data_IF_167714129648
#
_entry.id   IF_167714129648
#
_cell.length_a   1.000
_cell.length_b   1.000
_cell.length_c   1.000
_cell.angle_alpha   90.00
_cell.angle_beta   90.00
_cell.angle_gamma   90.00
#
_symmetry.space_group_name_H-M   'P 1'
#
loop_
_entity.id
_entity.type
_entity.pdbx_description
1 polymer ?
#
# COMPACT_ATOMS: atom_id res chain seq x y z
N UNK A 1 -2.14 -45.35 -17.14
CA UNK A 1 -3.13 -46.17 -16.22
C UNK A 1 -3.71 -44.57 -15.21
N UNK A 2 -4.69 -44.44 -16.15
CA UNK A 2 -5.09 -43.11 -15.05
C UNK A 2 -6.07 -43.28 -13.78
N UNK A 3 -5.44 -43.28 -12.45
CA UNK A 3 -6.11 -43.40 -11.33
C UNK A 3 -7.85 -42.35 -11.59
N UNK A 4 -8.42 -43.45 -11.78
CA UNK A 4 -9.87 -43.22 -11.11
C UNK A 4 -10.19 -42.44 -9.96
N UNK A 5 -9.44 -41.62 -9.45
CA UNK A 5 -10.29 -40.47 -8.13
C UNK A 5 -11.24 -40.70 -8.00
N UNK A 6 -11.92 -41.44 -7.43
CA UNK A 6 -13.89 -41.66 -7.61
C UNK A 6 -14.32 -40.00 -7.05
N UNK A 7 -15.29 -40.53 -7.94
CA UNK A 7 -16.45 -38.68 -7.79
C UNK A 7 -16.66 -38.72 -6.52
N UNK A 8 -16.89 -38.85 -6.11
CA UNK A 8 -16.94 -38.74 -4.27
C UNK A 8 -15.38 -37.79 -3.64
N UNK A 9 -14.60 -38.51 -3.86
CA UNK A 9 -13.44 -38.05 -3.42
C UNK A 9 -13.15 -36.44 -3.89
N UNK A 10 -13.19 -36.39 -5.02
CA UNK A 10 -13.36 -34.67 -6.08
C UNK A 10 -14.49 -33.74 -5.15
N UNK A 11 -15.58 -34.13 -5.07
CA UNK A 11 -16.61 -33.54 -3.99
C UNK A 11 -16.26 -32.96 -2.58
N UNK A 12 -15.64 -33.86 -1.96
CA UNK A 12 -15.09 -34.14 -0.89
C UNK A 12 -14.03 -33.04 -0.93
N UNK A 13 -12.95 -33.04 -1.90
CA UNK A 13 -11.76 -31.94 -1.91
C UNK A 13 -11.99 -30.71 -2.25
N UNK A 14 -13.39 -30.44 -2.95
CA UNK A 14 -14.13 -29.15 -3.19
C UNK A 14 -14.79 -28.50 -2.69
N UNK A 15 -15.40 -29.62 -1.34
CA UNK A 15 -15.59 -29.07 -0.02
C UNK A 15 -14.89 -28.64 0.61
N UNK A 16 -14.13 -29.18 1.16
CA UNK A 16 -12.95 -28.76 1.98
C UNK A 16 -12.59 -27.71 1.71
N UNK A 17 -11.74 -27.55 -0.10
CA UNK A 17 -11.70 -26.46 -0.34
C UNK A 17 -12.48 -24.84 -0.41
N UNK A 18 -13.85 -25.08 -0.66
CA UNK A 18 -14.61 -24.10 -0.24
C UNK A 18 -14.58 -23.75 1.11
N UNK A 19 -14.47 -24.87 2.29
CA UNK A 19 -14.57 -24.61 3.96
C UNK A 19 -13.50 -23.84 3.97
N UNK A 20 -12.34 -24.05 3.82
CA UNK A 20 -10.91 -23.41 3.92
C UNK A 20 -11.02 -22.34 3.75
N UNK A 21 -11.35 -21.86 2.22
CA UNK A 21 -11.58 -20.60 1.61
C UNK A 21 -12.64 -19.54 2.60
N UNK A 22 -13.82 -20.20 3.13
CA UNK A 22 -14.85 -19.61 3.83
C UNK A 22 -13.88 -19.12 5.05
N UNK A 23 -13.70 -19.83 5.91
CA UNK A 23 -12.84 -19.92 7.19
C UNK A 23 -11.15 -18.73 6.75
N UNK A 24 -11.23 -18.43 5.70
CA UNK A 24 -9.81 -17.67 5.85
C UNK A 24 -10.34 -16.38 5.77
N UNK A 25 -11.66 -16.28 4.79
CA UNK A 25 -12.73 -14.66 4.61
C UNK A 25 -12.62 -14.77 6.19
N UNK A 26 -13.51 -15.26 6.67
CA UNK A 26 -14.08 -15.10 7.99
C UNK A 26 -13.12 -14.22 8.88
N UNK A 27 -11.36 -15.08 8.85
CA UNK A 27 -10.41 -14.75 9.90
C UNK A 27 -10.03 -13.43 9.42
N UNK A 28 -10.44 -13.30 8.06
CA UNK A 28 -9.96 -11.52 7.40
C UNK A 28 -10.80 -10.34 7.82
N UNK A 29 -12.27 -11.30 7.58
CA UNK A 29 -13.19 -10.27 8.08
C UNK A 29 -13.21 -9.85 9.65
N UNK A 30 -12.56 -10.49 10.10
CA UNK A 30 -12.33 -10.27 11.69
C UNK A 30 -11.41 -9.37 12.10
N UNK A 31 -9.98 -9.47 11.07
CA UNK A 31 -8.72 -9.00 11.15
C UNK A 31 -9.06 -7.09 10.80
N UNK A 32 -9.61 -7.58 9.75
CA UNK A 32 -10.05 -5.71 8.99
C UNK A 32 -10.86 -5.19 10.22
N UNK A 33 -12.19 -5.73 10.80
CA UNK A 33 -12.74 -5.10 11.57
C UNK A 33 -11.81 -4.86 12.61
N UNK A 34 -11.20 -5.72 13.58
CA UNK A 34 -10.49 -4.97 14.30
C UNK A 34 -8.98 -3.67 14.19
N UNK A 35 -8.96 -3.81 12.74
CA UNK A 35 -7.86 -2.73 11.97
C UNK A 35 -8.78 -1.60 12.14
N UNK A 36 -10.08 -1.58 11.43
CA UNK A 36 -10.63 -0.15 10.90
C UNK A 36 -11.51 0.32 12.61
N UNK A 37 -12.19 -0.39 13.59
CA UNK A 37 -12.58 -0.12 14.96
C UNK A 37 -11.63 0.18 15.46
N UNK A 38 -9.65 0.17 15.20
CA UNK A 38 -8.76 0.92 15.84
C UNK A 38 -8.10 2.00 15.29
N UNK A 39 -8.80 2.16 14.21
CA UNK A 39 -8.79 3.82 13.25
C UNK A 39 -9.44 4.47 13.57
N UNK A 40 -9.67 5.55 13.92
CA UNK A 40 -10.64 6.76 14.30
C UNK A 40 -10.53 7.09 12.92
N UNK A 41 -11.52 6.74 12.17
CA UNK A 41 -12.22 7.30 10.52
C UNK A 41 -11.92 8.64 10.60
N UNK A 42 -10.84 9.14 10.09
CA UNK A 42 -10.88 10.51 10.05
C UNK A 42 -12.42 11.20 8.67
N UNK A 43 -12.75 11.53 9.58
CA UNK A 43 -14.04 12.97 8.96
C UNK A 43 -13.81 13.29 8.18
N UNK A 44 -14.65 13.69 7.07
CA UNK A 44 -14.42 15.24 5.81
C UNK A 44 -14.28 16.17 6.90
N UNK A 45 -14.86 16.13 7.89
CA UNK A 45 -15.02 17.61 8.68
C UNK A 45 -13.85 18.00 9.72
N UNK A 46 -11.98 17.13 9.61
CA UNK A 46 -11.40 17.48 9.95
C UNK A 46 -10.08 18.23 8.81
N UNK A 47 -10.81 18.13 7.72
CA UNK A 47 -9.59 18.79 6.78
C UNK A 47 -10.01 20.54 6.58
N UNK A 48 -9.96 21.11 7.21
CA UNK A 48 -9.70 22.73 6.39
C UNK A 48 -9.41 23.31 7.61
N UNK A 49 -8.27 24.70 7.98
CA UNK A 49 -7.81 24.88 6.16
C UNK A 49 -6.21 25.53 6.05
N UNK A 50 -5.41 24.62 5.31
CA UNK A 50 -4.27 24.72 5.28
C UNK A 50 -3.46 25.00 3.81
N UNK A 51 -4.23 26.31 3.24
CA UNK A 51 -3.12 26.52 1.83
C UNK A 51 -2.57 27.52 1.81
N UNK A 52 -0.84 27.25 1.78
CA UNK A 52 0.41 27.52 1.33
C UNK A 52 1.28 27.28 0.49
N UNK A 53 1.57 25.92 0.11
CA UNK A 53 2.33 25.32 -0.96
C UNK A 53 1.82 24.78 -2.24
N UNK A 54 1.20 24.43 -2.34
CA UNK A 54 0.65 23.66 -3.58
C UNK A 54 0.60 21.90 -3.50
N UNK A 55 0.68 21.55 -2.27
CA UNK A 55 0.46 20.50 -1.59
C UNK A 55 -1.55 20.34 -1.65
N UNK A 56 -2.17 19.61 -1.49
CA UNK A 56 -3.61 19.26 -0.49
C UNK A 56 -3.59 18.94 0.65
N UNK A 57 -4.42 19.34 1.32
CA UNK A 57 -4.44 19.05 3.14
C UNK A 57 -4.50 17.89 3.57
N UNK A 58 -4.30 16.45 2.90
CA UNK A 58 -4.15 15.26 3.61
C UNK A 58 -1.82 15.47 3.61
N UNK A 59 -1.63 15.92 2.46
CA UNK A 59 -0.02 15.86 2.27
C UNK A 59 0.11 17.56 3.21
N UNK A 60 -0.45 17.94 3.81
CA UNK A 60 0.14 19.07 4.77
C UNK A 60 0.32 18.43 5.92
N UNK A 61 -1.22 17.98 6.32
CA UNK A 61 -1.67 16.84 7.69
C UNK A 61 0.01 15.86 7.46
N UNK A 62 -0.25 14.66 6.78
CA UNK A 62 0.83 14.28 7.34
C UNK A 62 1.98 14.49 7.22
N UNK A 63 2.78 15.75 6.74
CA UNK A 63 3.73 16.15 7.19
C UNK A 63 3.79 16.88 8.59
N UNK A 64 3.04 17.87 8.96
CA UNK A 64 2.65 17.90 10.32
C UNK A 64 2.76 16.82 11.15
N UNK A 65 2.70 15.78 11.13
CA UNK A 65 2.95 14.54 12.10
C UNK A 65 4.23 13.68 12.18
N UNK A 66 5.29 14.28 10.81
CA UNK A 66 6.83 14.09 11.08
C UNK A 66 7.30 15.13 11.79
N UNK A 67 8.17 14.77 12.37
CA UNK A 67 9.06 15.80 13.21
C UNK A 67 10.50 15.81 13.26
N UNK A 68 11.16 14.66 12.45
CA UNK A 68 12.54 14.36 12.48
C UNK A 68 12.60 15.10 10.98
N UNK A 69 13.61 15.83 10.89
CA UNK A 69 13.71 17.22 9.53
C UNK A 69 13.97 16.32 8.51
N UNK A 70 15.08 15.70 8.33
CA UNK A 70 15.14 14.72 7.33
C UNK A 70 14.43 13.97 6.54
N UNK A 71 13.50 13.16 7.26
CA UNK A 71 12.51 12.49 7.18
C UNK A 71 11.23 13.36 6.43
N UNK A 72 10.96 14.59 7.26
CA UNK A 72 10.10 15.45 6.87
C UNK A 72 10.47 16.43 5.26
N UNK A 73 12.01 16.48 4.66
CA UNK A 73 12.18 17.14 3.88
C UNK A 73 12.44 15.65 2.87
N UNK A 74 12.60 14.68 3.23
CA UNK A 74 12.18 13.43 1.88
C UNK A 74 10.67 13.01 2.06
N UNK A 75 9.80 13.43 2.58
CA UNK A 75 8.19 13.00 2.39
C UNK A 75 7.66 14.30 1.86
N UNK A 76 8.29 15.36 1.75
CA UNK A 76 7.90 16.45 0.85
C UNK A 76 8.25 16.44 -0.26
N UNK A 77 9.61 16.11 -0.37
CA UNK A 77 10.45 15.66 -1.86
C UNK A 77 9.44 14.88 -2.75
N UNK A 78 9.17 13.17 -1.81
CA UNK A 78 8.49 12.28 -2.25
C UNK A 78 6.87 13.20 -2.97
N UNK A 79 6.43 13.58 -2.38
CA UNK A 79 5.01 14.01 -2.27
C UNK A 79 5.14 14.91 -3.73
N UNK A 80 5.99 15.89 -3.76
CA UNK A 80 6.37 16.39 -5.00
C UNK A 80 6.84 15.91 -6.79
N UNK A 81 7.64 14.27 -6.23
CA UNK A 81 7.83 13.52 -6.96
C UNK A 81 6.46 12.73 -7.41
N UNK A 82 5.35 12.36 -6.65
CA UNK A 82 4.12 11.72 -7.22
C UNK A 82 3.56 12.99 -7.71
N UNK A 83 3.08 13.90 -7.86
CA UNK A 83 2.76 14.71 -8.92
C UNK A 83 3.63 14.65 -10.36
N UNK A 84 5.19 14.76 -9.88
CA UNK A 84 6.14 14.84 -11.49
C UNK A 84 5.47 13.27 -11.96
N UNK A 85 5.61 12.42 -11.52
CA UNK A 85 5.39 10.80 -11.89
C UNK A 85 3.81 10.82 -12.52
N UNK A 86 3.25 11.69 -12.76
CA UNK A 86 1.39 11.73 -12.67
C UNK A 86 0.55 10.37 -11.83
N UNK A 87 1.03 10.58 -10.64
CA UNK A 87 0.18 9.61 -9.72
C UNK A 87 -1.34 9.46 -9.76
N UNK A 88 -1.89 10.51 -10.09
CA UNK A 88 -3.13 10.90 -10.23
C UNK A 88 -3.83 10.54 -11.27
N UNK A 89 -2.92 10.23 -12.91
CA UNK A 89 -3.33 9.42 -13.24
C UNK A 89 -3.20 7.87 -13.93
N UNK A 90 -2.53 7.06 -12.96
CA UNK A 90 -2.20 6.18 -12.40
C UNK A 90 -2.90 5.11 -11.66
N UNK A 91 -3.59 4.08 -12.31
CA UNK A 91 -4.64 3.24 -11.18
C UNK A 91 -3.55 2.91 -9.98
N UNK A 92 -3.67 2.58 -8.89
CA UNK A 92 -3.30 1.93 -7.61
C UNK A 92 -3.57 0.46 -7.96
N UNK A 93 -3.89 -0.14 -8.82
CA UNK A 93 -4.05 -1.61 -9.05
C UNK A 93 -4.07 -1.90 -11.13
N UNK A 94 -3.46 -2.88 -11.67
CA UNK A 94 -3.47 -2.81 -12.76
C UNK A 94 -5.06 -2.73 -13.14
N UNK A 95 -4.77 -2.44 -14.46
CA UNK A 95 -6.30 -2.25 -15.32
C UNK A 95 -6.56 -3.53 -16.33
N UNK A 96 -5.22 -4.57 -16.05
CA UNK A 96 -5.43 -5.57 -17.13
C UNK A 96 -6.41 -6.72 -16.80
N UNK A 97 -7.27 -6.35 -16.16
CA UNK A 97 -8.34 -7.51 -16.20
C UNK A 97 -9.30 -7.46 -16.59
N UNK A 98 -9.62 -8.17 -17.60
CA UNK A 98 -10.86 -8.64 -18.60
C UNK A 98 -11.49 -8.87 -17.83
N UNK A 99 -12.41 -7.77 -17.32
CA UNK A 99 -13.76 -8.51 -16.39
C UNK A 99 -14.28 -9.69 -17.27
N UNK A 100 -14.91 -10.82 -16.92
CA UNK A 100 -15.58 -11.51 -17.48
C UNK A 100 -16.91 -11.05 -17.02
N UNK A 101 -17.69 -10.10 -17.89
CA UNK A 101 -18.62 -9.57 -18.15
C UNK A 101 -20.03 -9.74 -17.07
N UNK A 102 -20.44 -11.50 -16.84
CA UNK A 102 -21.10 -11.13 -16.09
C UNK A 102 -21.07 -11.45 -14.33
N UNK A 103 -19.84 -10.95 -14.08
CA UNK A 103 -20.04 -10.69 -12.45
C UNK A 103 -19.74 -8.89 -12.25
N UNK A 104 -19.86 -7.94 -13.65
CA UNK A 104 -19.43 -6.54 -13.71
C UNK A 104 -20.09 -5.60 -12.72
N UNK A 105 -21.18 -5.97 -11.67
CA UNK A 105 -21.29 -4.71 -10.65
C UNK A 105 -20.84 -5.13 -9.12
N UNK A 106 -20.26 -6.04 -9.03
CA UNK A 106 -19.64 -6.64 -7.58
C UNK A 106 -18.12 -6.66 -6.97
N UNK A 107 -17.74 -6.54 -7.75
CA UNK A 107 -16.23 -7.00 -7.79
C UNK A 107 -15.62 -5.91 -6.99
N UNK A 108 -14.70 -6.14 -5.79
CA UNK A 108 -13.50 -5.48 -4.76
C UNK A 108 -12.36 -4.55 -5.79
N UNK A 109 -12.27 -5.45 -6.53
CA UNK A 109 -11.52 -5.02 -7.80
C UNK A 109 -11.95 -4.24 -8.46
N UNK A 110 -12.99 -3.82 -9.43
CA UNK A 110 -13.65 -2.59 -9.97
C UNK A 110 -13.62 -1.51 -8.83
N UNK A 111 -13.81 -1.52 -7.74
CA UNK A 111 -13.89 -0.68 -6.81
C UNK A 111 -12.56 -0.02 -6.53
N UNK A 112 -11.60 -0.73 -6.38
CA UNK A 112 -10.14 -0.51 -6.19
C UNK A 112 -9.45 0.39 -7.58
N UNK A 113 -9.60 -0.13 -8.53
CA UNK A 113 -9.16 0.18 -9.83
C UNK A 113 -9.60 1.50 -10.03
N UNK A 114 -10.87 2.38 -9.19
CA UNK A 114 -11.33 3.92 -9.16
C UNK A 114 -10.24 4.65 -8.68
N UNK A 115 -9.48 3.66 -7.65
CA UNK A 115 -8.88 4.75 -6.57
C UNK A 115 -7.04 5.31 -7.58
N UNK A 116 -6.77 5.70 -7.54
CA UNK A 116 -5.76 6.37 -8.73
C UNK A 116 -4.82 6.29 -7.17
N UNK A 117 -3.42 6.53 -7.78
CA UNK A 117 -2.04 5.71 -6.96
C UNK A 117 -2.02 7.25 -5.76
N UNK A 118 -2.02 8.01 -5.95
CA UNK A 118 -1.84 9.46 -5.45
C UNK A 118 -3.02 9.28 -4.38
N UNK A 119 -3.93 8.97 -3.97
CA UNK A 119 -4.89 8.47 -3.07
C UNK A 119 -4.29 7.58 -2.67
N UNK A 120 -4.09 6.88 -3.30
CA UNK A 120 -3.93 5.03 -2.58
C UNK A 120 -2.67 5.61 -1.86
N UNK A 121 -1.43 5.88 -1.75
CA UNK A 121 -0.35 6.24 -1.50
C UNK A 121 -0.31 7.38 0.00
N UNK A 122 -1.27 8.07 -0.21
CA UNK A 122 -1.35 9.18 1.15
C UNK A 122 -2.53 8.41 1.88
N UNK A 123 -3.41 7.69 1.75
CA UNK A 123 -3.75 6.44 2.61
C UNK A 123 -3.20 5.63 3.35
N UNK A 124 -2.47 4.64 2.40
CA UNK A 124 -1.49 4.27 3.55
C UNK A 124 -0.04 5.11 3.99
N UNK A 125 0.18 6.14 3.54
CA UNK A 125 0.96 7.04 4.74
C UNK A 125 -0.43 7.67 5.89
N UNK A 126 -1.25 7.70 5.63
CA UNK A 126 -2.19 8.10 7.20
C UNK A 126 -2.69 7.08 8.04
N UNK A 127 -3.06 6.02 7.38
CA UNK A 127 -2.90 4.54 8.25
C UNK A 127 -2.11 4.35 9.30
N UNK A 128 -0.76 4.07 8.75
CA UNK A 128 0.59 4.18 9.24
C UNK A 128 0.69 5.02 10.53
N UNK A 129 0.62 6.03 11.10
CA UNK A 129 0.06 6.41 11.86
C UNK A 129 -0.69 6.24 12.87
N UNK A 130 -1.65 5.46 12.80
CA UNK A 130 -2.29 4.62 13.81
C UNK A 130 -2.02 3.47 13.92
N UNK A 131 -1.23 3.04 12.97
CA UNK A 131 -0.80 1.34 13.15
C UNK A 131 0.58 1.38 14.00
N UNK A 132 1.40 2.47 13.66
CA UNK A 132 2.74 2.71 14.54
C UNK A 132 2.75 3.50 15.93
N UNK A 133 1.37 3.92 16.33
CA UNK A 133 1.02 5.36 17.02
C UNK A 133 1.75 4.92 18.59
N UNK A 134 1.83 3.56 19.33
CA UNK A 134 2.53 3.16 19.93
C UNK A 134 4.00 3.09 20.00
N UNK A 135 4.64 3.24 18.36
CA UNK A 135 6.30 3.28 18.16
C UNK A 135 7.21 4.90 18.78
N UNK A 136 8.02 4.67 19.08
CA UNK A 136 8.73 5.94 19.11
C UNK A 136 8.76 7.08 17.57
N UNK A 137 8.49 7.86 17.77
CA UNK A 137 8.54 9.43 16.59
C UNK A 137 9.46 8.66 15.70
N UNK A 138 10.83 8.33 15.54
CA UNK A 138 11.85 8.33 14.55
C UNK A 138 10.96 7.09 13.87
N UNK A 139 10.80 5.66 14.44
CA UNK A 139 9.85 4.99 13.51
C UNK A 139 8.86 5.59 12.74
N UNK A 140 8.05 6.30 13.84
CA UNK A 140 6.76 6.54 13.08
C UNK A 140 7.09 7.35 11.48
N UNK A 141 8.10 8.24 11.66
CA UNK A 141 8.51 8.66 10.87
C UNK A 141 9.38 8.29 9.67
N UNK A 142 10.28 6.92 9.93
CA UNK A 142 10.36 6.05 8.79
C UNK A 142 9.24 5.34 8.05
N UNK A 143 8.63 5.03 8.95
CA UNK A 143 7.27 4.10 8.54
C UNK A 143 6.58 5.20 7.43
N UNK A 144 5.80 6.27 7.87
CA UNK A 144 5.35 7.08 6.84
C UNK A 144 6.45 7.25 5.59
N UNK A 145 7.71 7.36 5.17
CA UNK A 145 8.04 7.96 4.21
C UNK A 145 8.25 6.60 3.84
N UNK A 146 8.61 5.15 4.31
CA UNK A 146 8.50 3.60 3.51
C UNK A 146 6.79 3.84 2.72
N UNK A 147 5.97 4.21 3.39
CA UNK A 147 4.71 4.03 3.11
C UNK A 147 4.14 4.66 1.61
N UNK A 148 4.88 6.35 1.59
CA UNK A 148 5.37 7.15 0.54
C UNK A 148 6.01 7.03 -0.26
N UNK A 149 7.15 5.92 0.11
CA UNK A 149 7.55 5.32 -1.50
C UNK A 149 7.05 4.25 -2.08
N UNK A 150 6.65 2.98 -1.29
CA UNK A 150 6.52 1.88 -1.90
C UNK A 150 5.47 1.22 -2.89
N UNK A 151 4.81 2.28 -3.25
CA UNK A 151 4.28 1.93 -4.87
C UNK A 151 4.92 3.42 -6.29
N UNK A 152 5.53 3.53 -6.02
CA UNK A 152 6.45 4.39 -7.08
C UNK A 152 6.59 3.41 -8.38
N UNK A 153 7.23 2.08 -8.01
CA UNK A 153 7.64 1.38 -9.25
C UNK A 153 6.06 1.37 -10.37
N UNK A 154 5.05 1.60 -9.49
CA UNK A 154 3.69 1.55 -10.66
C UNK A 154 3.82 2.61 -11.37
N UNK A 155 4.50 3.57 -11.20
CA UNK A 155 4.03 4.63 -12.24
C UNK A 155 5.08 4.24 -13.43
N UNK A 156 4.40 4.31 -14.85
CA UNK A 156 4.84 4.61 -15.77
C UNK A 156 6.24 5.00 -16.05
N UNK A 157 6.43 6.38 -15.49
CA UNK A 157 7.29 7.25 -15.73
C UNK A 157 8.86 6.28 -14.99
N UNK A 158 8.63 5.97 -13.82
CA UNK A 158 9.40 5.58 -12.92
C UNK A 158 9.98 4.20 -13.62
N UNK A 159 8.81 3.47 -13.80
CA UNK A 159 9.67 1.93 -14.77
C UNK A 159 10.21 1.94 -16.36
N UNK A 160 9.94 3.40 -17.05
CA UNK A 160 10.97 3.64 -17.97
C UNK A 160 12.45 4.30 -17.51
N UNK A 161 12.42 4.93 -16.64
CA UNK A 161 13.75 5.58 -15.90
C UNK A 161 14.61 3.96 -15.93
N UNK A 162 14.61 3.10 -14.97
CA UNK A 162 15.14 1.47 -14.84
C UNK A 162 14.79 0.48 -15.70
N UNK A 163 14.71 1.13 -17.02
CA UNK A 163 14.57 0.00 -18.15
C UNK A 163 14.25 -1.36 -18.21
N UNK A 164 13.52 -2.42 -17.17
CA UNK A 164 13.12 -3.40 -17.01
C UNK A 164 12.16 -3.51 -17.08
N UNK A 165 11.11 -3.87 -17.95
CA UNK A 165 10.21 -4.20 -18.08
C UNK A 165 9.19 -5.25 -17.65
N UNK A 166 9.77 -6.27 -16.89
CA UNK A 166 9.39 -7.43 -16.43
C UNK A 166 9.68 -6.89 -14.72
N UNK A 167 10.03 -6.34 -14.12
CA UNK A 167 10.77 -6.48 -12.89
C UNK A 167 8.99 -5.63 -12.04
N UNK A 168 9.13 -6.63 -11.21
CA UNK A 168 8.19 -6.22 -10.64
C UNK A 168 8.08 -4.73 -9.78
N UNK A 169 6.72 -4.35 -9.10
CA UNK A 169 6.59 -3.02 -9.23
C UNK A 169 7.63 -2.32 -7.46
N UNK A 170 7.29 -3.32 -6.62
CA UNK A 170 8.34 -3.16 -5.36
C UNK A 170 9.18 -3.23 -5.87
N UNK A 171 10.12 -4.34 -6.44
CA UNK A 171 11.86 -3.71 -6.71
C UNK A 171 12.00 -2.55 -7.19
N UNK A 172 11.31 -2.44 -8.37
CA UNK A 172 11.20 -0.98 -8.89
C UNK A 172 11.87 0.32 -7.57
N UNK A 173 10.24 0.34 -6.88
CA UNK A 173 10.20 1.16 -6.00
C UNK A 173 11.22 0.95 -4.69
N UNK A 174 12.14 0.06 -5.04
CA UNK A 174 13.25 -0.21 -3.84
C UNK A 174 14.53 0.84 -4.75
N UNK A 175 14.65 0.47 -5.67
CA UNK A 175 15.75 0.88 -6.76
C UNK A 175 15.63 2.44 -6.84
N UNK A 176 14.01 3.09 -7.05
CA UNK A 176 13.60 4.23 -7.37
C UNK A 176 14.02 4.58 -5.51
N UNK A 177 14.03 4.30 -4.50
CA UNK A 177 14.21 4.75 -2.56
C UNK A 177 15.41 4.62 -2.60
N UNK A 178 16.48 4.02 -3.73
CA UNK A 178 18.02 4.33 -3.52
C UNK A 178 18.25 5.72 -4.23
N UNK A 179 17.66 5.97 -5.35
CA UNK A 179 18.37 6.99 -6.31
C UNK A 179 17.69 8.61 -5.06
N UNK A 180 17.11 8.26 -4.33
CA UNK A 180 16.46 9.26 -3.30
C UNK A 180 16.91 9.95 -2.26
N UNK A 181 16.97 8.28 -1.88
CA UNK A 181 17.51 8.47 -0.32
C UNK A 181 19.32 9.14 -0.46
N UNK A 182 19.92 9.08 -1.33
CA UNK A 182 21.60 9.23 -1.63
C UNK A 182 21.21 10.52 -1.14
N UNK A 183 19.96 11.86 -1.33
CA UNK A 183 19.68 13.31 -1.23
C UNK A 183 19.63 13.38 -0.02
N UNK A 184 19.40 12.73 0.96
CA UNK A 184 18.95 13.43 1.96
C UNK A 184 19.65 12.66 3.10
N UNK A 185 20.83 12.48 3.10
CA UNK A 185 22.25 12.06 4.22
C UNK A 185 21.75 11.36 5.63
N UNK A 186 20.54 10.05 4.77
CA UNK A 186 20.67 9.21 5.69
C UNK A 186 21.24 8.37 5.46
N UNK A 187 21.51 7.44 6.66
CA UNK A 187 22.98 6.45 7.14
C UNK A 187 23.01 5.25 6.28
N UNK A 188 23.77 4.72 5.51
CA UNK A 188 23.52 3.75 4.74
C UNK A 188 23.10 2.26 4.99
N UNK A 189 23.09 1.77 6.79
CA UNK A 189 22.17 1.16 7.51
C UNK A 189 20.37 1.59 6.82
N UNK A 190 20.52 2.64 7.25
CA UNK A 190 18.93 2.52 6.86
C UNK A 190 18.50 2.64 5.75
N UNK A 191 19.37 3.37 4.59
CA UNK A 191 18.85 3.06 3.11
C UNK A 191 19.02 1.43 2.98
N UNK A 192 19.84 0.68 3.03
CA UNK A 192 19.65 -0.60 3.00
C UNK A 192 18.37 -1.16 3.93
N UNK A 193 18.20 -0.67 4.91
CA UNK A 193 17.22 -1.13 5.28
C UNK A 193 15.86 -0.75 4.52
N UNK A 194 15.71 0.49 4.66
CA UNK A 194 14.45 0.58 3.47
C UNK A 194 14.33 0.04 2.04
N UNK A 195 15.01 0.00 1.33
CA UNK A 195 15.45 -0.96 0.44
C UNK A 195 15.09 -2.36 0.28
N UNK A 196 15.52 -3.00 1.30
CA UNK A 196 15.19 -4.28 1.81
C UNK A 196 13.69 -4.33 1.93
N UNK A 197 13.02 -3.37 2.76
CA UNK A 197 11.77 -3.50 3.23
C UNK A 197 10.65 -3.45 1.89
N UNK A 198 11.20 -2.34 1.48
CA UNK A 198 10.42 -2.20 0.05
C UNK A 198 10.66 -3.57 -1.33
N UNK A 199 11.94 -3.85 -1.41
CA UNK A 199 11.73 -4.93 -2.07
C UNK A 199 11.06 -5.95 -2.19
N UNK A 200 10.93 -6.34 -0.76
CA UNK A 200 10.30 -7.63 0.14
C UNK A 200 9.07 -7.63 0.59
N UNK A 201 8.35 -6.40 0.58
CA UNK A 201 7.20 -6.42 1.02
C UNK A 201 6.13 -6.99 0.40
N UNK A 202 5.97 -7.71 -1.09
CA UNK A 202 4.84 -8.58 -1.45
C UNK A 202 5.52 -9.83 -1.75
N UNK A 203 6.34 -10.80 -0.91
CA UNK A 203 7.06 -11.33 -1.22
C UNK A 203 6.40 -12.09 -0.03
N UNK A 204 5.99 -13.28 -0.57
CA UNK A 204 5.13 -14.66 0.12
C UNK A 204 6.00 -15.59 0.47
N UNK A 205 7.45 -15.59 -0.07
CA UNK A 205 8.69 -16.42 0.47
C UNK A 205 8.73 -16.28 1.81
N UNK A 206 8.50 -17.30 3.10
CA UNK A 206 8.62 -17.36 4.49
C UNK A 206 10.16 -17.05 4.54
N UNK A 207 11.16 -17.32 4.28
CA UNK A 207 12.53 -17.05 3.84
C UNK A 207 13.76 -15.77 3.53
N UNK A 208 12.49 -15.04 2.94
CA UNK A 208 13.48 -13.64 2.60
C UNK A 208 13.31 -12.53 3.67
N UNK A 209 14.35 -12.08 3.78
CA UNK A 209 15.14 -11.36 5.02
C UNK A 209 13.89 -10.26 5.09
N UNK A 210 13.14 -9.92 6.19
CA UNK A 210 11.70 -9.22 6.43
C UNK A 210 12.74 -7.99 7.41
N UNK A 211 12.68 -6.96 7.53
CA UNK A 211 12.91 -5.77 8.02
C UNK A 211 11.68 -5.64 9.67
N UNK A 212 12.46 -4.65 10.62
CA UNK A 212 11.07 -4.56 11.36
C UNK A 212 10.14 -3.78 10.93
N UNK A 213 10.39 -3.34 9.72
CA UNK A 213 9.50 -1.86 8.95
C UNK A 213 8.18 -2.69 8.44
N UNK A 214 8.61 -3.94 7.83
CA UNK A 214 7.66 -4.67 6.78
C UNK A 214 5.91 -5.00 7.34
N UNK A 215 6.13 -5.61 8.56
CA UNK A 215 4.76 -5.34 8.55
C UNK A 215 3.69 -4.06 9.08
N UNK A 216 4.54 -2.59 9.34
CA UNK A 216 3.95 -2.09 9.24
C UNK A 216 3.48 -1.14 7.62
N UNK A 217 4.21 -1.67 7.06
CA UNK A 217 4.26 -0.97 5.69
C UNK A 217 2.95 -2.03 5.10
N UNK A 218 2.82 -3.62 5.20
CA UNK A 218 1.88 -4.47 4.76
C UNK A 218 0.51 -4.15 5.78
N UNK A 219 0.66 -3.88 7.18
CA UNK A 219 -1.02 -3.09 7.79
C UNK A 219 -1.52 -2.29 6.99
N UNK A 220 -0.48 -0.96 7.09
CA UNK A 220 -0.93 0.43 6.79
C UNK A 220 -1.70 0.29 5.11
N UNK A 221 -0.98 -0.79 4.12
CA UNK A 221 -1.72 -0.88 2.80
C UNK A 221 -2.84 -1.53 2.44
N UNK A 222 -3.05 -2.85 3.56
CA UNK A 222 -4.59 -3.19 3.71
C UNK A 222 -5.33 -2.43 4.36
N UNK A 223 -5.08 -1.75 5.43
CA UNK A 223 -5.73 -0.84 6.03
C UNK A 223 -6.39 0.47 4.95
N UNK A 224 -5.47 0.74 4.35
CA UNK A 224 -5.87 1.99 3.19
C UNK A 224 -6.99 1.14 2.08
N UNK A 225 -6.84 -0.24 1.98
CA UNK A 225 -7.17 -0.76 0.67
C UNK A 225 -8.84 -0.83 1.31
N UNK A 226 -8.98 -0.96 2.65
CA UNK A 226 -10.44 -1.45 3.65
C UNK A 226 -10.53 -0.24 3.11
N UNK A 227 -10.36 1.14 3.57
CA UNK A 227 -11.04 2.04 3.73
C UNK A 227 -11.74 3.01 2.31
N UNK A 228 -10.55 2.77 1.36
CA UNK A 228 -11.07 2.64 0.26
C UNK A 228 -12.16 2.53 -0.45
N UNK A 229 -12.40 0.86 -0.13
CA UNK A 229 -13.40 0.26 -0.78
C UNK A 229 -15.02 0.23 0.57
N UNK A 230 -14.49 0.91 1.46
CA UNK A 230 -15.82 1.57 2.51
C UNK A 230 -16.30 2.18 1.87
N UNK A 231 -15.66 3.57 1.78
CA UNK A 231 -16.11 5.05 0.99
C UNK A 231 -16.63 4.76 -0.62
N UNK A 232 -16.38 3.91 -1.15
CA UNK A 232 -16.55 3.96 -2.44
C UNK A 232 -17.99 2.65 -2.76
N UNK A 233 -18.26 2.22 -1.57
CA UNK A 233 -19.60 1.15 -1.37
C UNK A 233 -20.66 2.68 -0.71
N UNK A 234 -20.11 3.42 -0.19
CA UNK A 234 -21.22 4.49 0.52
C UNK A 234 -21.28 5.37 -0.14
N UNK A 235 -21.28 5.91 -1.70
CA UNK A 235 -21.28 6.95 -2.94
C UNK A 235 -22.24 5.90 -3.40
N UNK A 236 -22.58 4.71 -3.77
CA UNK A 236 -24.18 4.16 -4.21
C UNK A 236 -25.18 4.31 -3.19
#
# INVERSE_FOLDING_TARGET
MLVKNSLPEFYVKLAATVEIFRTINKTNESLEKSIVDAIPVIQEKDLDPIRKNGLDDYQDYILSRIKTEEFSNLAKYLMLCMHEFNFKGVSSVPNNTTLISEFSALSDYEILSKTNLHNHTLNCALCSFEICKDQPQVIKDIVVNICLLHDFGKSPIVQKRFKDKNERHDQTSARFAIDVLEKFGLSEELKKIIYTTLFNHHSEEKNKEQTIYSPFLIQSDIAARTIEKRFSKAKR
#
